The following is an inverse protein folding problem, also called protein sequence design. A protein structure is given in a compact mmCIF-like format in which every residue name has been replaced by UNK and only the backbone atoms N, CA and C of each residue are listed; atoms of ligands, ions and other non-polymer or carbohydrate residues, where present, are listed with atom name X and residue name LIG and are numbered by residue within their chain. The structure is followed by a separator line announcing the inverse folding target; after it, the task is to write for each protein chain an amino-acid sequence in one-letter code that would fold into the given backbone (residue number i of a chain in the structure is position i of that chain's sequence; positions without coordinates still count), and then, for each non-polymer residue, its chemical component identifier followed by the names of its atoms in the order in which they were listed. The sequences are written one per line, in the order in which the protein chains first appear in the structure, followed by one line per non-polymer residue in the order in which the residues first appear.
data_IF_344416810807
#
_entry.id   IF_344416810807
#
_cell.length_a   1.000
_cell.length_b   1.000
_cell.length_c   1.000
_cell.angle_alpha   90.00
_cell.angle_beta   90.00
_cell.angle_gamma   90.00
#
_symmetry.space_group_name_H-M   'P 1'
#
loop_
_entity.id
_entity.type
_entity.pdbx_description
1 polymer ?
#
# COMPACT_ATOMS: atom_id res chain seq x y z
N UNK A 1 -15.58 47.99 81.49
CA UNK A 1 -14.89 48.76 80.58
C UNK A 1 -13.76 47.21 79.72
N UNK A 2 -13.98 47.23 78.35
CA UNK A 2 -13.15 46.35 77.82
C UNK A 2 -12.12 46.02 78.67
N UNK A 3 -11.56 44.17 77.91
CA UNK A 3 -11.76 43.44 76.40
C UNK A 3 -10.66 42.76 76.24
N UNK A 4 -11.18 41.42 75.57
CA UNK A 4 -10.53 40.79 75.13
C UNK A 4 -10.23 38.96 75.47
N UNK A 5 -9.65 37.97 75.13
CA UNK A 5 -9.88 36.34 75.17
C UNK A 5 -8.64 35.74 75.28
N UNK A 6 -8.50 34.62 75.38
CA UNK A 6 -8.99 33.19 74.78
C UNK A 6 -8.97 32.33 75.56
N UNK A 7 -9.25 31.18 75.40
CA UNK A 7 -9.40 29.96 74.21
C UNK A 7 -10.57 28.73 74.45
N UNK A 8 -11.69 28.19 73.15
CA UNK A 8 -11.72 27.28 73.18
C UNK A 8 -11.65 26.26 72.37
N UNK A 9 -10.95 25.01 73.01
CA UNK A 9 -11.16 23.25 72.22
C UNK A 9 -11.41 23.13 70.88
N UNK A 10 -10.58 22.71 70.67
CA UNK A 10 -10.86 20.97 69.75
C UNK A 10 -11.42 20.69 69.11
N UNK A 11 -10.74 20.62 67.96
CA UNK A 11 -11.60 20.11 67.29
C UNK A 11 -10.15 18.64 66.03
N UNK A 12 -10.59 17.86 66.26
CA UNK A 12 -9.91 16.44 65.55
C UNK A 12 -10.62 16.13 64.80
N UNK A 13 -10.01 16.46 62.84
CA UNK A 13 -10.27 15.85 62.05
C UNK A 13 -9.77 14.69 61.31
N UNK A 14 -10.03 13.54 61.57
CA UNK A 14 -9.80 12.31 61.01
C UNK A 14 -9.66 12.43 59.50
N UNK A 15 -8.31 12.53 58.69
CA UNK A 15 -7.98 12.72 57.27
C UNK A 15 -8.30 11.10 56.96
N UNK A 16 -9.69 10.62 56.15
CA UNK A 16 -9.21 9.22 55.58
C UNK A 16 -9.05 9.52 54.22
N UNK A 17 -7.83 8.41 54.18
CA UNK A 17 -7.22 8.94 52.90
C UNK A 17 -8.04 7.52 52.02
N UNK A 18 -8.77 8.08 51.41
CA UNK A 18 -9.12 7.12 50.07
C UNK A 18 -7.75 6.99 48.88
N UNK A 19 -7.10 5.94 48.74
CA UNK A 19 -6.08 4.95 48.06
C UNK A 19 -7.35 4.85 47.47
N UNK A 20 -7.48 5.69 45.73
CA UNK A 20 -8.11 5.88 44.79
C UNK A 20 -7.00 4.95 43.86
N UNK A 21 -7.50 3.38 43.82
CA UNK A 21 -6.83 2.57 42.57
C UNK A 21 -6.67 3.49 40.99
N UNK A 22 -5.88 3.73 40.48
CA UNK A 22 -5.77 4.19 39.30
C UNK A 22 -5.49 2.79 38.43
N UNK A 23 -6.34 2.59 37.57
CA UNK A 23 -6.72 1.54 36.97
C UNK A 23 -6.41 1.76 35.85
N UNK A 24 -5.33 1.89 35.20
CA UNK A 24 -4.48 2.27 34.14
C UNK A 24 -4.90 1.44 32.67
N UNK A 25 -6.05 2.19 32.00
CA UNK A 25 -6.54 1.30 30.84
C UNK A 25 -5.35 1.16 29.83
N UNK A 26 -5.15 0.11 29.47
CA UNK A 26 -4.12 -0.10 28.09
C UNK A 26 -5.64 0.36 27.46
N UNK A 27 -5.08 1.31 26.27
CA UNK A 27 -5.88 1.07 25.20
C UNK A 27 -4.85 0.90 23.86
N UNK A 28 -5.43 -0.38 23.99
CA UNK A 28 -4.78 -1.42 22.54
C UNK A 28 -5.09 -0.59 21.50
N UNK A 29 -4.27 0.53 20.94
CA UNK A 29 -4.33 0.86 19.45
C UNK A 29 -4.65 -0.26 18.58
N UNK A 30 -5.57 0.28 18.02
CA UNK A 30 -5.23 -0.90 17.17
C UNK A 30 -4.11 -0.62 16.13
N UNK A 31 -3.33 -1.87 15.60
CA UNK A 31 -2.02 -1.10 14.42
C UNK A 31 -3.00 -0.34 13.44
N UNK A 32 -1.61 0.77 13.46
CA UNK A 32 -2.31 1.73 12.26
C UNK A 32 -2.20 0.56 11.03
N UNK A 33 -2.97 0.72 10.33
CA UNK A 33 -2.83 -0.41 8.71
C UNK A 33 -2.80 0.77 7.45
N UNK A 34 -1.39 1.04 7.45
CA UNK A 34 0.02 1.50 6.41
C UNK A 34 -1.73 1.11 5.20
N UNK A 35 -2.27 2.60 4.76
CA UNK A 35 -2.22 2.50 3.00
C UNK A 35 -1.99 2.00 2.36
N UNK A 36 -2.49 0.96 0.61
CA UNK A 36 -2.06 0.48 0.72
C UNK A 36 -0.90 0.85 -0.40
N UNK A 37 -1.08 2.23 -0.88
CA UNK A 37 -0.26 2.90 -1.65
C UNK A 37 1.04 3.78 -0.94
N UNK A 38 0.89 3.70 0.19
CA UNK A 38 2.20 4.15 1.42
C UNK A 38 2.95 2.14 1.30
N UNK A 39 2.58 1.29 1.64
CA UNK A 39 3.36 0.17 1.28
C UNK A 39 3.79 0.03 0.25
N UNK A 40 3.16 0.34 -0.80
CA UNK A 40 3.97 0.62 -2.39
C UNK A 40 4.83 1.04 -2.61
N UNK A 41 4.28 2.10 -2.27
CA UNK A 41 5.90 3.20 -2.64
C UNK A 41 7.11 3.22 -1.78
N UNK A 42 7.03 2.21 0.04
CA UNK A 42 7.92 2.44 0.44
C UNK A 42 8.73 0.85 0.05
N UNK A 43 8.53 -0.09 -0.46
CA UNK A 43 9.48 -0.90 -1.14
C UNK A 43 10.11 -0.84 -2.74
N UNK A 44 11.47 -1.01 -2.00
CA UNK A 44 12.83 -0.80 -2.91
C UNK A 44 11.65 -0.81 -4.52
N UNK A 45 12.38 0.32 -4.92
CA UNK A 45 12.10 0.51 -6.68
C UNK A 45 13.20 0.43 -7.61
N UNK A 46 13.29 -0.02 -8.72
CA UNK A 46 14.13 -0.15 -9.95
C UNK A 46 13.55 0.24 -10.88
N UNK A 47 14.02 1.59 -11.68
CA UNK A 47 13.58 2.45 -12.57
C UNK A 47 13.06 1.48 -13.72
N UNK A 48 13.70 0.56 -14.03
CA UNK A 48 13.81 -0.14 -15.16
C UNK A 48 12.44 -1.73 -14.64
N UNK A 49 12.72 -1.51 -13.39
CA UNK A 49 11.43 -2.96 -12.90
C UNK A 49 9.92 -2.46 -12.82
N UNK A 50 9.28 -2.89 -11.83
CA UNK A 50 8.32 -2.83 -11.68
C UNK A 50 7.38 -3.64 -10.42
N UNK A 51 6.75 -3.37 -9.52
CA UNK A 51 6.12 -3.49 -8.25
C UNK A 51 4.92 -4.66 -9.15
N UNK A 52 4.65 -5.72 -8.26
CA UNK A 52 3.25 -6.84 -8.45
C UNK A 52 2.73 -7.25 -7.30
N UNK A 53 1.58 -7.03 -7.10
CA UNK A 53 0.64 -7.76 -6.47
C UNK A 53 0.21 -9.16 -6.51
N UNK A 54 1.01 -10.36 -6.40
CA UNK A 54 0.21 -11.53 -6.69
C UNK A 54 -0.66 -12.24 -6.11
N UNK A 55 -1.63 -13.18 -6.77
CA UNK A 55 -2.68 -13.87 -6.26
C UNK A 55 -2.39 -14.03 -4.55
N UNK A 56 -1.10 -14.77 -4.42
CA UNK A 56 -0.62 -15.02 -2.90
C UNK A 56 -0.79 -13.97 -1.98
N UNK A 57 -0.75 -12.94 -2.54
CA UNK A 57 -1.28 -11.26 -1.34
C UNK A 57 0.14 -10.83 -0.99
N UNK A 58 1.23 -11.59 -1.95
CA UNK A 58 2.18 -11.10 -1.53
C UNK A 58 2.60 -9.55 -2.85
N UNK A 59 2.95 -8.22 -1.88
CA UNK A 59 3.60 -7.80 -3.06
C UNK A 59 5.05 -7.84 -3.23
N UNK A 60 5.55 -7.63 -4.36
CA UNK A 60 6.80 -8.41 -4.77
C UNK A 60 7.22 -6.79 -5.45
N UNK A 61 8.70 -6.68 -5.52
CA UNK A 61 9.14 -5.17 -6.43
C UNK A 61 10.32 -6.21 -6.95
N UNK A 62 9.71 -6.36 -8.35
CA UNK A 62 11.00 -6.49 -9.45
C UNK A 62 12.13 -5.55 -10.12
N UNK A 63 12.91 -6.06 -9.93
CA UNK A 63 14.11 -5.38 -11.15
C UNK A 63 14.02 -5.32 -13.00
N UNK A 64 14.37 -4.91 -13.92
CA UNK A 64 14.61 -4.78 -15.10
C UNK A 64 14.76 -6.26 -15.78
N UNK A 65 15.40 -7.06 -14.50
CA UNK A 65 15.88 -8.36 -15.21
C UNK A 65 14.87 -9.30 -14.62
N UNK A 66 13.72 -8.87 -14.11
CA UNK A 66 12.54 -9.58 -13.66
C UNK A 66 13.22 -10.43 -12.24
N UNK A 67 14.42 -10.04 -11.51
CA UNK A 67 14.30 -10.50 -10.11
C UNK A 67 13.54 -10.02 -9.21
N UNK A 68 13.17 -10.42 -8.13
CA UNK A 68 12.34 -9.85 -6.86
C UNK A 68 13.53 -9.29 -6.12
N UNK A 69 13.76 -8.18 -5.66
CA UNK A 69 14.48 -7.12 -5.01
C UNK A 69 13.99 -6.68 -3.65
N UNK A 70 12.37 -6.81 -3.60
CA UNK A 70 11.69 -6.57 -2.15
C UNK A 70 10.83 -6.81 -2.13
N UNK A 71 10.20 -7.28 -1.07
CA UNK A 71 8.45 -7.47 -0.80
C UNK A 71 8.18 -6.57 0.43
N UNK A 72 6.65 -7.21 0.62
CA UNK A 72 5.83 -6.67 1.52
C UNK A 72 4.19 -7.88 1.58
N UNK A 73 4.26 -8.19 2.92
CA UNK A 73 3.00 -8.80 3.09
C UNK A 73 1.79 -8.16 3.01
N UNK A 74 0.58 -8.16 2.37
CA UNK A 74 -0.79 -7.40 2.34
C UNK A 74 -1.08 -8.16 3.53
N UNK A 75 -2.02 -7.31 4.56
CA UNK A 75 -3.28 -7.95 5.36
C UNK A 75 -4.42 -8.12 4.23
N UNK A 76 -5.51 -8.57 5.20
CA UNK A 76 -6.63 -8.60 4.06
C UNK A 76 -7.76 -7.40 4.38
N UNK A 77 -7.26 -6.67 4.69
CA UNK A 77 -7.97 -5.05 4.06
C UNK A 77 -7.41 -4.16 2.91
N UNK A 78 -5.78 -4.28 3.11
CA UNK A 78 -5.12 -3.93 2.03
C UNK A 78 -5.86 -4.60 0.77
N UNK A 79 -5.72 -6.03 0.41
CA UNK A 79 -6.14 -6.47 -0.30
C UNK A 79 -7.59 -6.12 -0.80
N UNK A 80 -8.44 -5.65 -0.32
CA UNK A 80 -9.87 -5.64 -0.30
C UNK A 80 -9.71 -4.25 -0.80
N UNK A 81 -9.12 -3.22 -0.22
CA UNK A 81 -8.42 -2.25 -0.67
C UNK A 81 -8.32 -1.84 -2.41
N UNK A 82 -7.05 -2.66 -2.73
CA UNK A 82 -6.45 -2.76 -3.45
C UNK A 82 -7.48 -3.31 -4.32
N UNK A 83 -8.45 -4.27 -4.41
CA UNK A 83 -9.75 -4.27 -5.49
C UNK A 83 -10.39 -3.35 -5.38
N UNK A 84 -10.67 -2.50 -4.46
CA UNK A 84 -11.36 -1.35 -5.50
C UNK A 84 -11.03 -0.33 -6.19
N UNK A 85 -9.65 -0.44 -6.24
CA UNK A 85 -9.08 0.19 -7.30
C UNK A 85 -9.39 0.17 -8.98
N UNK A 86 -9.84 -1.66 -9.07
CA UNK A 86 -10.23 -1.97 -10.40
C UNK A 86 -11.15 -1.12 -11.14
N UNK A 87 -10.88 -0.91 -12.29
CA UNK A 87 -11.38 -0.41 -13.41
C UNK A 87 -13.09 -0.90 -13.93
N UNK A 88 -13.30 -2.13 -13.69
CA UNK A 88 -14.81 -2.61 -13.55
C UNK A 88 -15.15 -3.10 -12.36
N UNK A 89 -16.72 -3.50 -12.39
CA UNK A 89 -17.19 -4.17 -11.32
C UNK A 89 -16.73 -5.93 -11.55
N UNK A 90 -16.41 -6.05 -12.69
CA UNK A 90 -15.81 -8.16 -12.82
C UNK A 90 -15.04 -7.99 -12.39
N UNK A 91 -13.73 -7.34 -12.64
CA UNK A 91 -12.25 -7.09 -12.34
C UNK A 91 -12.52 -7.19 -11.01
N UNK A 92 -12.86 -6.58 -10.34
CA UNK A 92 -13.21 -5.82 -9.08
C UNK A 92 -13.39 -7.52 -8.09
N UNK A 93 -14.74 -7.95 -8.25
CA UNK A 93 -14.85 -9.18 -7.87
C UNK A 93 -14.50 -10.20 -8.15
N UNK A 94 -13.47 -10.35 -9.51
CA UNK A 94 -12.55 -11.00 -9.37
C UNK A 94 -11.45 -11.07 -8.80
N UNK A 95 -10.73 -9.78 -8.61
CA UNK A 95 -9.79 -9.39 -7.31
C UNK A 95 -10.10 -9.94 -5.98
N UNK A 96 -11.33 -9.81 -5.58
CA UNK A 96 -11.85 -9.96 -4.17
C UNK A 96 -12.17 -11.76 -4.02
N UNK A 97 -12.58 -12.14 -5.08
CA UNK A 97 -12.87 -14.20 -4.83
C UNK A 97 -11.30 -14.51 -4.87
N UNK A 98 -10.24 -13.63 -5.69
CA UNK A 98 -8.84 -14.13 -5.55
C UNK A 98 -8.33 -14.33 -4.05
N UNK A 99 -8.70 -13.18 -3.68
CA UNK A 99 -7.84 -12.74 -2.28
C UNK A 99 -8.78 -13.13 -1.22
N UNK A 100 -10.34 -13.37 -1.22
CA UNK A 100 -11.15 -13.60 0.09
C UNK A 100 -10.77 -14.21 1.01
N UNK A 101 -9.79 -15.59 0.44
CA UNK A 101 -9.22 -16.51 1.36
C UNK A 101 -7.64 -16.56 1.78
N UNK A 102 -7.17 -15.74 1.15
CA UNK A 102 -5.70 -15.55 1.63
C UNK A 102 -5.23 -15.17 2.85
N UNK A 103 -3.79 -16.25 3.05
CA UNK A 103 -3.20 -15.90 4.69
C UNK A 103 -1.91 -15.89 3.77
N UNK A 104 -1.69 -14.23 4.01
CA UNK A 104 -0.03 -14.42 3.67
C UNK A 104 0.82 -14.55 4.49
N UNK A 105 0.58 -14.70 5.84
CA UNK A 105 1.94 -15.44 7.17
C UNK A 105 1.88 -16.86 6.56
N UNK A 106 1.50 -17.64 5.80
CA UNK A 106 1.49 -18.96 5.22
C UNK A 106 2.36 -18.81 4.22
N UNK A 107 2.64 -17.71 3.43
CA UNK A 107 3.59 -17.58 2.26
C UNK A 107 5.06 -18.00 2.76
N UNK A 108 5.84 -19.17 2.76
CA UNK A 108 7.02 -19.52 2.67
C UNK A 108 8.26 -18.86 1.96
N UNK A 109 9.19 -18.05 2.82
CA UNK A 109 9.85 -16.94 2.07
C UNK A 109 10.91 -16.72 1.29
N UNK A 110 10.94 -18.30 0.49
CA UNK A 110 11.52 -18.98 -0.91
C UNK A 110 10.52 -18.69 -1.78
N UNK A 111 9.29 -18.73 -2.05
CA UNK A 111 8.18 -18.49 -2.62
C UNK A 111 8.29 -17.25 -2.81
N UNK A 112 8.29 -16.44 -2.10
CA UNK A 112 8.70 -14.53 -2.06
C UNK A 112 9.67 -14.15 -3.42
N UNK A 113 10.53 -14.55 -2.70
CA UNK A 113 11.55 -14.31 -3.35
C UNK A 113 11.84 -14.86 -4.85
N UNK A 114 11.42 -16.56 -5.25
CA UNK A 114 11.53 -17.02 -6.36
C UNK A 114 9.92 -18.09 -6.60
N UNK A 115 9.24 -16.55 -6.96
CA UNK A 115 7.88 -17.08 -7.54
C UNK A 115 7.81 -18.11 -8.03
N UNK A 116 7.07 -19.40 -7.95
CA UNK A 116 6.37 -20.38 -9.17
C UNK A 116 5.65 -20.23 -10.09
N UNK A 117 6.18 -20.34 -11.61
CA UNK A 117 5.63 -19.78 -12.48
C UNK A 117 4.05 -18.89 -12.30
N UNK A 118 3.12 -19.44 -12.02
CA UNK A 118 1.96 -19.20 -12.09
C UNK A 118 1.00 -18.26 -10.73
N UNK A 119 2.37 -17.68 -10.34
CA UNK A 119 2.48 -16.41 -9.30
C UNK A 119 2.97 -15.64 -9.83
N UNK A 120 3.58 -15.47 -10.54
CA UNK A 120 4.64 -14.78 -11.68
C UNK A 120 3.87 -13.82 -12.76
N UNK A 121 3.68 -12.20 -12.98
CA UNK A 121 3.09 -11.38 -14.07
C UNK A 121 3.54 -12.06 -15.27
N UNK A 122 2.24 -11.46 -15.84
CA UNK A 122 2.38 -12.14 -17.64
C UNK A 122 3.96 -11.48 -18.36
N UNK A 123 4.09 -10.16 -17.94
CA UNK A 123 4.93 -9.88 -18.58
C UNK A 123 6.42 -10.22 -18.15
N UNK A 124 6.70 -11.54 -17.32
CA UNK A 124 7.39 -12.46 -17.41
C UNK A 124 7.52 -13.95 -18.07
N UNK A 125 5.89 -13.78 -17.66
CA UNK A 125 5.67 -15.50 -18.45
C UNK A 125 5.43 -15.17 -20.36
N UNK A 126 5.35 -14.43 -21.01
CA UNK A 126 4.79 -13.89 -22.01
C UNK A 126 6.30 -13.65 -22.98
N UNK A 127 6.90 -14.38 -24.04
CA UNK A 127 7.97 -13.87 -24.87
C UNK A 127 7.36 -12.57 -25.54
N UNK A 128 8.19 -11.57 -25.61
CA UNK A 128 7.93 -10.16 -26.58
C UNK A 128 6.44 -9.00 -26.29
N UNK A 129 5.56 -9.89 -24.86
CA UNK A 129 4.83 -8.66 -24.38
C UNK A 129 5.54 -7.44 -23.83
N UNK A 130 6.45 -7.64 -23.22
CA UNK A 130 6.78 -6.36 -22.82
C UNK A 130 7.16 -5.09 -24.19
N UNK A 131 8.02 -6.06 -25.28
CA UNK A 131 8.33 -5.03 -26.63
C UNK A 131 6.70 -4.39 -27.10
N UNK A 132 5.63 -5.13 -26.92
CA UNK A 132 4.54 -4.59 -27.47
C UNK A 132 3.99 -3.48 -26.48
N UNK A 133 4.08 -4.13 -25.43
CA UNK A 133 3.42 -2.99 -24.46
C UNK A 133 4.11 -1.50 -24.59
N UNK A 134 5.39 -1.63 -24.39
CA UNK A 134 6.30 -0.35 -24.93
C UNK A 134 6.08 0.58 -26.49
N UNK A 135 5.78 -0.45 -27.32
CA UNK A 135 5.53 -0.07 -28.63
C UNK A 135 4.27 1.09 -28.32
N UNK A 136 3.21 0.01 -27.81
CA UNK A 136 1.86 0.96 -27.78
C UNK A 136 1.80 2.28 -27.07
N UNK A 137 2.75 2.10 -25.81
CA UNK A 137 2.89 3.67 -24.80
C UNK A 137 3.59 4.44 -25.86
N UNK A 138 4.59 4.19 -26.08
CA UNK A 138 5.46 5.10 -26.90
C UNK A 138 4.60 6.32 -27.92
N UNK A 139 3.73 5.57 -28.77
CA UNK A 139 2.69 6.28 -29.58
C UNK A 139 1.60 6.91 -29.12
N UNK A 140 1.50 6.46 -27.78
CA UNK A 140 0.57 7.46 -26.72
C UNK A 140 1.29 8.46 -25.93
N UNK A 141 2.51 8.32 -25.84
CA UNK A 141 3.71 9.62 -25.53
C UNK A 141 3.87 10.37 -26.34
N UNK A 142 4.02 10.49 -27.32
CA UNK A 142 3.95 11.39 -28.55
C UNK A 142 3.17 12.05 -28.70
N UNK A 143 1.62 11.65 -27.98
CA UNK A 143 0.61 12.81 -28.23
C UNK A 143 0.43 13.19 -26.88
N UNK A 144 0.95 13.05 -26.08
CA UNK A 144 1.48 13.85 -24.45
C UNK A 144 2.16 14.96 -24.54
N UNK A 145 3.65 14.66 -25.37
CA UNK A 145 4.45 16.34 -25.82
C UNK A 145 3.83 17.52 -26.42
N UNK A 146 2.67 17.02 -27.13
CA UNK A 146 2.09 17.75 -28.02
C UNK A 146 1.36 19.17 -26.39
N UNK A 147 1.20 18.66 -25.40
CA UNK A 147 0.07 19.40 -24.27
C UNK A 147 0.98 19.67 -23.45
N UNK A 148 1.41 20.70 -23.38
CA UNK A 148 1.35 22.03 -22.45
C UNK A 148 0.82 21.58 -20.78
N UNK A 149 1.83 21.83 -19.88
CA UNK A 149 1.69 22.62 -18.66
C UNK A 149 0.94 22.92 -17.98
N UNK A 150 -0.49 22.96 -18.45
CA UNK A 150 -1.68 22.50 -17.64
C UNK A 150 -2.16 21.50 -17.28
N UNK A 151 -2.10 20.43 -17.78
CA UNK A 151 -2.27 18.99 -16.91
C UNK A 151 -1.57 18.31 -16.14
N UNK A 152 -0.17 18.98 -15.62
CA UNK A 152 0.25 18.77 -14.58
C UNK A 152 -0.16 18.32 -13.50
N UNK A 153 -1.48 18.51 -12.99
CA UNK A 153 -2.56 18.84 -11.76
C UNK A 153 -3.28 18.08 -11.55
N UNK A 154 -3.60 17.02 -13.19
CA UNK A 154 -4.91 16.31 -13.17
C UNK A 154 -4.35 15.18 -14.01
N UNK A 155 -2.76 14.75 -13.31
CA UNK A 155 -2.74 13.50 -14.14
C UNK A 155 -3.40 12.08 -13.18
N UNK A 156 -4.54 11.36 -13.84
CA UNK A 156 -5.06 10.13 -12.66
C UNK A 156 -4.01 9.41 -13.27
N UNK A 157 -2.93 8.68 -12.52
CA UNK A 157 -2.01 7.91 -12.62
C UNK A 157 -2.44 6.45 -12.77
N UNK A 158 -3.61 5.88 -11.97
CA UNK A 158 -4.12 4.90 -12.73
C UNK A 158 -5.08 4.77 -13.94
N UNK A 159 -5.41 5.88 -14.53
CA UNK A 159 -5.65 5.32 -15.82
C UNK A 159 -4.30 4.97 -16.71
N UNK A 160 -3.15 5.62 -16.26
CA UNK A 160 -1.97 5.52 -17.10
C UNK A 160 -1.63 4.10 -17.00
N UNK A 161 -1.02 3.00 -18.46
CA UNK A 161 -0.48 1.88 -18.42
C UNK A 161 0.99 2.09 -18.09
N UNK A 162 1.57 0.97 -17.58
CA UNK A 162 3.34 0.97 -17.81
C UNK A 162 3.52 -0.24 -17.60
N UNK A 163 4.93 -0.03 -18.61
CA UNK A 163 5.95 -1.03 -18.71
C UNK A 163 6.87 -1.52 -17.24
N UNK A 164 7.12 -0.34 -17.13
CA UNK A 164 8.54 0.11 -15.76
C UNK A 164 7.99 1.14 -14.94
N UNK A 165 8.69 1.88 -13.65
CA UNK A 165 8.36 2.62 -13.18
C UNK A 165 8.95 4.02 -13.86
N UNK A 166 10.19 3.78 -14.93
CA UNK A 166 10.44 4.83 -15.33
C UNK A 166 9.51 5.39 -16.29
N UNK A 167 8.48 4.92 -17.15
CA UNK A 167 7.60 5.29 -17.84
C UNK A 167 6.31 6.08 -16.96
N UNK A 168 6.13 5.36 -15.48
CA UNK A 168 5.09 6.02 -14.80
C UNK A 168 6.13 7.73 -14.25
N UNK A 169 7.63 7.53 -14.00
CA UNK A 169 8.50 8.97 -13.23
C UNK A 169 8.23 9.85 -14.52
N UNK A 170 8.13 9.94 -15.60
CA UNK A 170 7.95 10.49 -16.41
C UNK A 170 6.35 11.20 -16.82
N UNK A 171 5.65 10.57 -16.50
CA UNK A 171 4.19 10.56 -16.22
C UNK A 171 4.06 11.51 -14.91
N UNK A 172 5.06 11.56 -14.07
CA UNK A 172 4.69 12.06 -12.64
C UNK A 172 3.55 11.35 -11.84
N UNK A 173 4.06 10.36 -11.68
CA UNK A 173 3.43 9.20 -11.06
C UNK A 173 4.78 8.60 -10.58
N UNK A 174 4.08 7.65 -9.19
CA UNK A 174 5.38 7.45 -8.23
C UNK A 174 5.39 6.05 -8.77
N UNK A 175 5.02 4.82 -9.35
CA UNK A 175 5.28 3.36 -9.09
C UNK A 175 4.62 2.72 -10.01
N UNK A 176 4.81 1.85 -11.61
CA UNK A 176 4.22 0.96 -11.92
C UNK A 176 3.70 -0.21 -11.46
N UNK A 177 2.37 -0.58 -10.90
CA UNK A 177 2.12 -1.82 -10.13
C UNK A 177 1.14 -2.83 -11.44
N UNK A 178 1.67 -3.91 -11.46
CA UNK A 178 1.07 -5.10 -12.01
C UNK A 178 0.09 -5.63 -10.89
N UNK A 179 -1.27 -6.17 -11.04
CA UNK A 179 -2.35 -6.99 -10.08
C UNK A 179 -2.59 -8.27 -11.03
N UNK A 180 -2.29 -8.85 -10.22
CA UNK A 180 -2.50 -10.84 -10.95
C UNK A 180 -1.40 -10.85 -11.78
N UNK A 181 -2.08 -11.62 -12.85
CA UNK A 181 -1.58 -11.81 -14.18
C UNK A 181 -1.87 -10.90 -15.24
N UNK A 182 -2.43 -9.90 -14.44
CA UNK A 182 -2.77 -8.95 -15.84
C UNK A 182 -1.61 -8.42 -17.07
N UNK A 183 -1.51 -8.40 -17.82
CA UNK A 183 -0.72 -8.01 -18.92
C UNK A 183 -0.58 -6.95 -18.94
N UNK A 184 -0.80 -5.72 -18.31
CA UNK A 184 -0.35 -4.35 -18.50
C UNK A 184 -0.45 -3.99 -17.13
N UNK A 185 0.55 -3.64 -16.44
CA UNK A 185 0.96 -2.48 -15.07
C UNK A 185 -0.05 -0.95 -15.59
N UNK A 186 -0.65 -0.61 -14.30
CA UNK A 186 -0.76 1.02 -14.12
C UNK A 186 0.08 1.71 -13.15
N UNK A 187 -0.15 2.58 -13.81
CA UNK A 187 0.90 3.60 -12.84
C UNK A 187 -0.42 4.17 -11.19
N UNK A 188 0.55 4.10 -10.28
CA UNK A 188 0.07 4.61 -8.98
C UNK A 188 0.91 6.05 -8.61
N UNK A 189 -0.09 6.24 -7.79
CA UNK A 189 0.60 7.65 -7.06
C UNK A 189 1.17 7.82 -5.51
#
# INVERSE_FOLDING_TARGET
MKLLRPNPLGSLFILVVAVQGVTSMLTVSKPQRNDPLDVIRQLKGDPDGFKHLGDDGILRSYDGNGTVIDYARFDQDQLMAVAGWAGSPDEKDHLKNLWKDVDTLKVEENQIWAPPSHLRPAVLKEQGLYDQLRDEEEGRLDSFEGMKEKRREQVRCRELYCPNKRACDLALCDDCLVIDSMRKGRCVN
#
